data_IF_843317641022
#
_entry.id   IF_843317641022
#
_cell.length_a   1.000
_cell.length_b   1.000
_cell.length_c   1.000
_cell.angle_alpha   90.00
_cell.angle_beta   90.00
_cell.angle_gamma   90.00
#
_symmetry.space_group_name_H-M   'P 1'
#
loop_
_entity.id
_entity.type
_entity.pdbx_description
1 polymer ?
#
# COMPACT_ATOMS: atom_id res chain seq x y z
N UNK A 1 41.46 4.20 32.63
CA UNK A 1 40.67 3.98 31.76
C UNK A 1 40.31 6.00 31.37
N UNK A 2 40.22 6.64 32.35
CA UNK A 2 39.55 8.03 31.34
C UNK A 2 40.57 8.98 31.00
N UNK A 3 42.36 8.57 30.72
CA UNK A 3 43.66 9.56 30.66
C UNK A 3 43.58 8.82 28.94
N UNK A 4 43.19 7.99 28.62
CA UNK A 4 43.14 7.70 27.08
C UNK A 4 42.36 8.49 26.16
N UNK A 5 41.59 8.55 26.37
CA UNK A 5 40.18 9.67 26.14
C UNK A 5 40.17 10.73 25.53
N UNK A 6 41.25 11.83 26.46
CA UNK A 6 41.23 13.20 26.80
C UNK A 6 42.67 13.46 25.60
N UNK A 7 43.48 12.13 24.48
CA UNK A 7 44.59 12.23 23.79
C UNK A 7 44.11 12.38 22.49
N UNK A 8 42.75 12.36 22.02
CA UNK A 8 42.33 12.00 20.94
C UNK A 8 41.71 13.12 20.79
N UNK A 9 42.60 13.94 19.32
CA UNK A 9 42.75 15.22 18.73
C UNK A 9 41.33 15.34 17.64
N UNK A 10 40.83 16.84 17.91
CA UNK A 10 39.02 16.86 17.40
C UNK A 10 38.90 16.29 16.05
N UNK A 11 39.44 16.15 15.28
CA UNK A 11 39.82 15.08 14.42
C UNK A 11 39.02 13.78 14.09
N UNK A 12 39.54 13.49 15.04
CA UNK A 12 39.68 12.27 15.52
C UNK A 12 38.66 11.38 16.37
N UNK A 13 38.13 12.41 17.04
CA UNK A 13 36.72 11.96 17.87
C UNK A 13 35.49 12.46 16.62
N UNK A 14 35.20 13.46 15.83
CA UNK A 14 34.49 13.38 14.49
C UNK A 14 34.69 12.30 13.57
N UNK A 15 35.56 11.77 13.09
CA UNK A 15 35.57 10.31 12.78
C UNK A 15 35.27 9.45 13.09
N UNK A 16 35.50 9.43 14.38
CA UNK A 16 34.86 7.93 15.29
C UNK A 16 33.55 8.52 15.44
N UNK A 17 33.17 9.79 15.97
CA UNK A 17 31.39 9.38 15.91
C UNK A 17 30.97 9.62 14.72
N UNK A 18 31.23 9.88 13.43
CA UNK A 18 30.83 9.29 12.20
C UNK A 18 30.74 7.96 11.77
N UNK A 19 32.16 7.06 12.02
CA UNK A 19 31.58 5.95 11.80
C UNK A 19 30.89 5.32 12.94
N UNK A 20 30.49 5.46 14.01
CA UNK A 20 29.99 5.41 14.87
C UNK A 20 28.09 5.12 14.79
N UNK A 21 27.88 6.42 13.89
CA UNK A 21 26.92 6.60 13.53
C UNK A 21 26.35 6.23 12.02
N UNK A 22 27.52 5.87 11.40
CA UNK A 22 27.29 5.47 9.78
C UNK A 22 27.07 3.97 9.82
N UNK A 23 27.90 3.39 11.42
CA UNK A 23 27.37 1.78 11.13
C UNK A 23 26.38 1.41 12.11
N UNK A 24 25.55 2.62 12.73
CA UNK A 24 24.64 2.47 13.52
C UNK A 24 23.12 2.34 11.76
N UNK A 25 23.59 3.52 11.05
CA UNK A 25 22.72 3.26 9.98
C UNK A 25 23.08 2.02 8.93
N UNK A 26 23.87 1.88 8.54
CA UNK A 26 24.58 0.47 7.82
C UNK A 26 23.93 -0.70 8.80
N UNK A 27 23.57 -0.64 10.12
CA UNK A 27 23.38 -2.15 10.11
C UNK A 27 21.62 -1.72 10.22
N UNK A 28 21.51 -0.70 10.08
CA UNK A 28 19.48 -0.77 10.19
C UNK A 28 18.42 -1.44 9.18
N UNK A 29 17.91 -2.24 8.75
CA UNK A 29 17.74 -3.36 8.08
C UNK A 29 16.87 -2.86 7.31
N UNK A 30 16.60 -3.06 6.04
CA UNK A 30 15.15 -2.54 5.54
C UNK A 30 14.54 -3.79 4.42
N UNK A 31 13.28 -3.48 4.44
CA UNK A 31 12.38 -4.70 3.64
C UNK A 31 12.22 -3.86 2.08
N UNK A 32 12.80 -4.45 1.36
CA UNK A 32 12.33 -3.70 -0.32
C UNK A 32 10.90 -3.94 -0.67
N UNK A 33 10.71 -3.35 -1.50
CA UNK A 33 9.23 -3.52 -2.13
C UNK A 33 8.81 -5.14 -2.58
N UNK A 34 7.91 -6.27 -2.20
CA UNK A 34 7.31 -7.19 -2.66
C UNK A 34 5.86 -7.03 -3.02
N UNK A 35 5.46 -7.88 -3.77
CA UNK A 35 4.35 -8.78 -4.35
C UNK A 35 4.29 -10.16 -3.99
N UNK A 36 2.89 -10.05 -3.19
CA UNK A 36 2.17 -11.79 -3.24
C UNK A 36 1.70 -11.83 -4.48
N UNK A 37 2.05 -12.69 -5.34
CA UNK A 37 1.18 -13.20 -6.41
C UNK A 37 0.45 -14.77 -6.21
N UNK A 38 -1.11 -14.80 -6.59
CA UNK A 38 -1.62 -16.05 -6.06
C UNK A 38 -2.06 -16.01 -7.52
N UNK A 39 -1.91 -17.49 -8.27
CA UNK A 39 -3.01 -17.91 -9.37
C UNK A 39 -3.68 -18.89 -9.21
N UNK A 40 -4.70 -19.32 -9.73
CA UNK A 40 -5.38 -20.58 -9.17
C UNK A 40 -6.80 -20.43 -10.04
N UNK A 41 -7.86 -21.54 -9.56
CA UNK A 41 -9.25 -21.00 -9.94
C UNK A 41 -10.10 -21.50 -8.96
N UNK A 42 -11.28 -21.16 -9.47
CA UNK A 42 -12.50 -21.16 -9.30
C UNK A 42 -13.50 -21.48 -10.16
N UNK A 43 -13.55 -22.73 -9.77
CA UNK A 43 -14.74 -23.16 -10.98
C UNK A 43 -16.20 -22.92 -10.54
N UNK A 44 -16.61 -22.34 -9.06
CA UNK A 44 -17.95 -22.13 -9.26
C UNK A 44 -17.80 -20.55 -9.34
N UNK A 45 -16.91 -19.98 -9.87
CA UNK A 45 -16.89 -18.34 -10.50
C UNK A 45 -17.03 -17.47 -8.86
N UNK A 46 -17.05 -18.05 -8.01
CA UNK A 46 -17.69 -17.28 -6.66
C UNK A 46 -16.72 -18.14 -5.81
N UNK A 47 -15.55 -17.12 -5.09
CA UNK A 47 -15.19 -17.30 -3.85
C UNK A 47 -14.52 -16.46 -3.15
N UNK A 48 -13.99 -16.68 -2.31
CA UNK A 48 -12.97 -16.22 -1.00
C UNK A 48 -11.56 -16.68 -0.50
N UNK A 49 -10.48 -16.06 -1.63
CA UNK A 49 -9.80 -16.25 -0.77
C UNK A 49 -9.07 -15.21 0.27
N UNK A 50 -8.58 -15.34 1.17
CA UNK A 50 -7.94 -14.69 2.15
C UNK A 50 -6.50 -14.78 2.60
N UNK A 51 -5.46 -13.73 2.60
CA UNK A 51 -4.28 -13.53 3.04
C UNK A 51 -4.34 -12.76 4.02
N UNK A 52 -3.87 -13.51 5.06
CA UNK A 52 -3.46 -13.10 6.31
C UNK A 52 -1.74 -12.95 6.84
N UNK A 53 -1.22 -11.85 7.32
CA UNK A 53 0.12 -11.86 7.79
C UNK A 53 0.37 -12.31 9.75
N UNK A 54 1.35 -12.01 10.22
CA UNK A 54 1.68 -11.54 11.57
C UNK A 54 3.05 -11.00 11.38
N UNK A 55 3.26 -9.94 12.13
CA UNK A 55 4.37 -9.42 12.06
C UNK A 55 4.54 -9.43 13.81
N UNK A 56 3.50 -9.60 14.74
CA UNK A 56 3.77 -9.49 16.20
C UNK A 56 2.99 -10.08 17.42
N UNK A 57 2.26 -9.59 17.97
CA UNK A 57 1.70 -10.16 19.15
C UNK A 57 0.45 -10.74 18.20
N UNK A 58 -0.05 -11.65 17.54
CA UNK A 58 -0.68 -12.82 17.00
C UNK A 58 -1.15 -11.63 15.76
N UNK A 59 -2.19 -12.05 14.79
CA UNK A 59 -2.87 -11.65 14.01
C UNK A 59 -4.26 -10.61 13.93
N UNK A 60 -3.80 -9.29 13.60
CA UNK A 60 -4.74 -8.55 13.64
C UNK A 60 -5.50 -8.20 12.50
N UNK A 61 -6.63 -7.43 12.80
CA UNK A 61 -7.53 -6.55 11.96
C UNK A 61 -6.93 -6.03 10.45
N UNK A 62 -5.73 -5.80 10.55
CA UNK A 62 -5.12 -4.86 9.63
C UNK A 62 -4.67 -5.44 8.82
N UNK A 63 -3.86 -6.98 9.26
CA UNK A 63 -2.70 -7.82 8.87
C UNK A 63 -3.67 -8.92 8.13
N UNK A 64 -4.72 -8.64 7.45
CA UNK A 64 -5.43 -9.95 6.47
C UNK A 64 -6.04 -8.98 5.48
N UNK A 65 -5.95 -9.69 4.03
CA UNK A 65 -6.63 -8.95 2.75
C UNK A 65 -7.36 -10.56 2.09
N UNK A 66 -8.61 -9.46 2.16
CA UNK A 66 -9.79 -10.40 1.32
C UNK A 66 -10.06 -10.70 -0.22
N UNK A 67 -9.87 -11.32 -1.06
CA UNK A 67 -10.10 -11.35 -2.15
C UNK A 67 -11.49 -11.90 -2.73
N UNK A 68 -12.27 -10.80 -2.70
CA UNK A 68 -14.16 -11.47 -3.72
C UNK A 68 -13.35 -11.89 -4.58
N UNK A 69 -13.71 -13.20 -5.05
CA UNK A 69 -13.18 -13.69 -6.48
C UNK A 69 -14.99 -14.28 -7.14
N UNK A 70 -15.59 -12.85 -7.55
CA UNK A 70 -16.87 -13.29 -7.97
C UNK A 70 -17.29 -12.19 -9.30
N UNK A 71 -16.18 -11.74 -9.77
CA UNK A 71 -16.39 -10.72 -10.60
C UNK A 71 -16.39 -11.38 -12.40
N UNK A 72 -16.73 -12.19 -12.26
CA UNK A 72 -16.73 -13.33 -13.84
C UNK A 72 -17.36 -11.96 -15.37
N UNK A 73 -16.97 -12.44 -16.14
CA UNK A 73 -17.69 -11.68 -17.48
C UNK A 73 -19.11 -12.37 -17.70
N UNK A 74 -19.68 -11.40 -18.73
CA UNK A 74 -21.40 -11.58 -18.93
C UNK A 74 -20.60 -12.71 -20.22
N UNK A 75 -21.68 -13.30 -19.78
CA UNK A 75 -21.62 -14.56 -20.78
C UNK A 75 -21.67 -14.23 -22.86
N UNK A 76 -20.45 -15.06 -23.32
CA UNK A 76 -20.15 -14.53 -24.43
C UNK A 76 -19.48 -13.12 -24.81
N UNK A 77 -19.11 -12.45 -23.34
CA UNK A 77 -18.16 -11.39 -23.78
C UNK A 77 -16.88 -11.71 -22.93
N UNK A 78 -15.64 -11.39 -23.71
CA UNK A 78 -14.32 -10.82 -23.11
C UNK A 78 -14.04 -10.24 -22.05
N UNK A 79 -15.03 -8.80 -22.69
CA UNK A 79 -14.87 -7.15 -22.09
C UNK A 79 -15.81 -7.43 -20.38
N UNK A 80 -15.13 -6.52 -19.79
CA UNK A 80 -15.94 -6.64 -18.22
C UNK A 80 -16.86 -5.04 -18.66
N UNK A 81 -18.30 -4.86 -17.86
CA UNK A 81 -18.57 -3.75 -18.16
C UNK A 81 -18.86 -2.97 -16.58
N UNK A 82 -18.32 -1.91 -17.04
CA UNK A 82 -18.34 -1.05 -15.26
C UNK A 82 -19.24 0.03 -15.34
N UNK A 83 -20.20 0.07 -14.93
CA UNK A 83 -20.88 1.76 -14.87
C UNK A 83 -21.06 2.08 -13.38
N UNK A 84 -20.44 3.59 -13.25
CA UNK A 84 -20.56 4.34 -12.01
C UNK A 84 -22.09 5.22 -12.39
N UNK A 85 -22.71 5.24 -11.03
CA UNK A 85 -24.07 5.92 -11.47
C UNK A 85 -24.27 7.21 -10.23
N UNK A 86 -24.69 8.66 -10.31
CA UNK A 86 -25.19 9.16 -9.50
C UNK A 86 -26.70 8.88 -9.46
N UNK A 87 -26.57 8.45 -7.82
CA UNK A 87 -28.18 8.01 -7.30
C UNK A 87 -28.92 8.78 -7.26
N UNK A 88 -28.75 10.65 -6.60
CA UNK A 88 -29.02 11.82 -6.54
C UNK A 88 -30.24 11.10 -4.92
N UNK A 89 -29.31 10.33 -3.97
CA UNK A 89 -29.50 10.24 -2.51
C UNK A 89 -28.48 10.36 -2.02
N UNK A 90 -28.75 11.39 -0.86
CA UNK A 90 -28.37 11.69 0.52
C UNK A 90 -27.50 10.78 1.48
N UNK A 91 -26.52 10.51 2.14
CA UNK A 91 -27.01 10.20 3.73
C UNK A 91 -27.36 11.44 4.78
N UNK A 92 -28.43 11.05 5.52
CA UNK A 92 -29.35 12.10 6.04
C UNK A 92 -28.25 13.47 7.08
N UNK A 93 -27.02 12.94 7.22
CA UNK A 93 -26.36 13.26 7.84
C UNK A 93 -25.16 14.87 6.39
N UNK A 94 -25.36 14.58 5.21
CA UNK A 94 -24.71 14.85 4.81
C UNK A 94 -25.27 16.37 4.03
N UNK A 95 -24.42 17.13 3.44
CA UNK A 95 -24.95 18.36 3.04
C UNK A 95 -25.38 18.46 1.90
N UNK A 96 -24.47 17.41 1.31
CA UNK A 96 -24.84 17.22 -0.33
C UNK A 96 -24.98 16.21 -0.47
N UNK A 97 -25.06 15.78 -2.20
CA UNK A 97 -25.01 13.97 -2.17
C UNK A 97 -23.77 14.13 -3.61
N UNK A 98 -22.89 14.62 -3.33
CA UNK A 98 -22.06 14.85 -4.81
C UNK A 98 -21.08 13.53 -4.38
N UNK A 99 -20.54 12.88 -6.03
CA UNK A 99 -20.25 11.66 -6.29
C UNK A 99 -18.76 12.47 -7.12
N UNK A 100 -17.77 11.78 -6.74
CA UNK A 100 -16.41 12.37 -7.32
C UNK A 100 -15.52 10.63 -7.38
N UNK A 101 -15.47 10.42 -8.49
CA UNK A 101 -14.63 9.50 -8.74
C UNK A 101 -13.51 10.04 -9.36
N UNK A 102 -12.29 9.50 -8.26
CA UNK A 102 -11.22 10.37 -8.63
C UNK A 102 -9.92 9.52 -9.53
N UNK A 103 -10.38 8.00 -9.40
CA UNK A 103 -9.72 7.11 -10.04
C UNK A 103 -10.13 6.00 -10.45
N UNK A 104 -10.05 5.18 -11.55
CA UNK A 104 -10.27 3.51 -12.20
C UNK A 104 -9.09 3.24 -12.73
N UNK A 105 -8.58 2.06 -11.84
CA UNK A 105 -7.28 1.46 -12.58
C UNK A 105 -7.82 -0.23 -12.52
N UNK A 106 -7.55 -0.29 -13.74
CA UNK A 106 -7.48 -1.37 -14.70
C UNK A 106 -6.66 -2.84 -14.37
N UNK A 107 -6.33 -3.87 -13.51
CA UNK A 107 -4.83 -4.34 -13.66
C UNK A 107 -3.32 -3.54 -12.56
N UNK A 108 -3.88 -2.51 -12.19
CA UNK A 108 -3.04 -1.39 -11.22
C UNK A 108 -2.85 -0.12 -12.21
N UNK A 109 -2.99 -0.13 -13.96
CA UNK A 109 -2.98 0.90 -14.34
C UNK A 109 -4.59 1.67 -14.52
N UNK A 110 -4.10 3.10 -14.47
CA UNK A 110 -5.16 4.51 -14.73
C UNK A 110 -5.57 4.29 -15.68
N UNK A 111 -7.05 4.06 -16.17
CA UNK A 111 -8.07 4.86 -17.24
C UNK A 111 -7.72 5.90 -17.24
N UNK A 112 -7.36 6.72 -18.11
CA UNK A 112 -7.88 8.34 -18.63
C UNK A 112 -9.24 8.05 -19.05
N UNK A 113 -9.73 8.89 -18.06
CA UNK A 113 -11.13 9.34 -18.53
C UNK A 113 -11.56 9.99 -19.73
N UNK A 114 -10.33 10.84 -20.35
CA UNK A 114 -10.63 11.31 -21.47
C UNK A 114 -10.78 10.08 -22.73
N UNK A 115 -11.03 8.86 -22.18
CA UNK A 115 -11.21 7.54 -23.57
C UNK A 115 -12.38 6.90 -22.89
N UNK A 116 -13.09 7.62 -21.99
CA UNK A 116 -14.42 6.84 -21.07
C UNK A 116 -15.96 7.87 -21.63
N UNK A 117 -16.68 6.95 -21.73
CA UNK A 117 -18.66 7.70 -22.05
C UNK A 117 -18.59 7.98 -20.47
N UNK A 118 -18.90 9.13 -20.35
CA UNK A 118 -18.76 10.29 -19.50
C UNK A 118 -19.65 11.15 -19.57
N UNK A 119 -21.34 11.21 -18.19
CA UNK A 119 -22.03 12.00 -18.49
C UNK A 119 -21.96 12.61 -17.01
N UNK A 120 -20.90 13.42 -16.90
CA UNK A 120 -20.94 14.64 -15.53
C UNK A 120 -19.76 15.80 -16.12
N UNK A 121 -18.83 16.23 -15.27
CA UNK A 121 -18.66 17.19 -15.28
C UNK A 121 -16.58 16.59 -15.10
N UNK A 122 -15.87 16.54 -15.90
CA UNK A 122 -14.28 16.00 -15.84
C UNK A 122 -13.51 17.44 -15.37
N UNK A 123 -13.05 17.16 -14.09
CA UNK A 123 -12.18 17.79 -13.15
C UNK A 123 -10.83 18.01 -13.69
N UNK A 124 -10.53 19.76 -14.48
CA UNK A 124 -9.37 19.87 -14.94
C UNK A 124 -8.09 18.95 -14.08
N UNK A 125 -7.14 19.13 -15.05
CA UNK A 125 -5.84 18.28 -14.73
C UNK A 125 -5.72 16.78 -14.56
N UNK A 126 -6.54 16.06 -15.27
CA UNK A 126 -7.20 14.66 -15.14
C UNK A 126 -7.07 14.05 -13.65
N UNK A 127 -8.11 14.76 -12.76
CA UNK A 127 -8.04 14.45 -11.22
C UNK A 127 -9.62 13.97 -10.76
N UNK A 128 -9.87 13.09 -12.19
CA UNK A 128 -11.47 12.02 -11.73
C UNK A 128 -12.69 13.14 -12.74
N UNK A 129 -13.42 12.61 -12.61
CA UNK A 129 -15.00 12.79 -13.07
C UNK A 129 -15.76 13.08 -12.19
N UNK A 130 -16.35 14.16 -11.94
CA UNK A 130 -17.47 14.82 -10.91
C UNK A 130 -18.82 14.35 -11.58
N UNK A 131 -19.81 13.42 -11.13
CA UNK A 131 -21.15 13.33 -11.11
C UNK A 131 -22.00 14.22 -10.10
N UNK A 132 -22.65 15.60 -11.05
CA UNK A 132 -23.16 16.19 -10.20
C UNK A 132 -24.56 15.95 -10.18
N UNK A 133 -25.41 15.40 -11.02
CA UNK A 133 -26.62 15.71 -11.22
C UNK A 133 -27.08 13.71 -11.03
N UNK A 134 -28.36 13.37 -10.30
CA UNK A 134 -29.09 12.39 -10.69
C UNK A 134 -28.97 11.61 -11.87
N UNK A 135 -28.37 10.46 -12.38
CA UNK A 135 -28.54 9.87 -13.60
C UNK A 135 -27.03 10.11 -14.67
N UNK A 136 -26.14 10.84 -13.86
CA UNK A 136 -24.91 11.37 -14.49
C UNK A 136 -24.23 10.08 -13.96
N UNK A 137 -23.25 9.60 -14.89
CA UNK A 137 -22.63 8.20 -15.19
C UNK A 137 -21.29 8.26 -15.67
N UNK A 138 -20.73 7.13 -15.34
CA UNK A 138 -19.09 6.91 -16.43
C UNK A 138 -19.46 5.24 -16.75
N UNK A 139 -19.55 5.27 -17.84
CA UNK A 139 -19.67 3.78 -18.85
C UNK A 139 -18.48 3.79 -19.26
N UNK A 140 -17.27 2.19 -19.01
CA UNK A 140 -16.52 1.87 -19.95
C UNK A 140 -16.88 0.19 -19.40
N UNK A 141 -16.66 0.02 -21.06
CA UNK A 141 -15.72 -1.75 -21.24
C UNK A 141 -14.20 -1.80 -21.46
N UNK A 142 -14.06 -2.55 -20.22
CA UNK A 142 -12.27 -3.11 -19.92
C UNK A 142 -12.20 -4.43 -20.11
N UNK A 143 -10.60 -4.50 -21.07
CA UNK A 143 -10.40 -6.12 -20.45
C UNK A 143 -9.61 -6.56 -19.49
N UNK A 144 -10.07 -6.67 -18.41
CA UNK A 144 -9.09 -6.94 -16.93
C UNK A 144 -8.30 -8.23 -17.04
N UNK A 145 -7.04 -8.55 -16.67
CA UNK A 145 -7.22 -9.93 -16.39
C UNK A 145 -7.08 -10.52 -14.97
N UNK A 146 -7.13 -9.21 -14.16
CA UNK A 146 -6.43 -9.30 -12.56
C UNK A 146 -7.58 -8.53 -12.08
N UNK A 147 -7.80 -7.57 -11.88
CA UNK A 147 -9.05 -6.51 -11.34
C UNK A 147 -9.21 -5.59 -12.17
N UNK A 148 -10.27 -4.86 -11.09
CA UNK A 148 -10.84 -3.60 -11.50
C UNK A 148 -11.16 -2.47 -10.17
N UNK A 149 -10.30 -1.80 -9.82
CA UNK A 149 -10.22 -0.88 -8.64
C UNK A 149 -10.82 0.51 -9.00
N UNK A 150 -12.07 0.73 -8.18
CA UNK A 150 -12.57 1.86 -8.38
C UNK A 150 -12.54 2.77 -7.30
N UNK A 151 -11.57 4.28 -7.51
CA UNK A 151 -11.99 5.14 -6.26
C UNK A 151 -12.58 6.49 -6.45
N UNK A 152 -13.27 6.62 -5.36
CA UNK A 152 -14.60 7.48 -4.70
C UNK A 152 -13.84 8.32 -3.74
N UNK A 153 -13.88 9.67 -3.95
CA UNK A 153 -13.70 10.93 -2.86
C UNK A 153 -14.53 10.65 -1.67
N UNK A 154 -14.23 11.25 -0.64
CA UNK A 154 -15.56 11.37 0.37
C UNK A 154 -14.92 12.34 1.72
N UNK A 155 -16.26 13.24 1.62
CA UNK A 155 -16.81 14.11 2.46
C UNK A 155 -17.86 14.23 3.31
N UNK A 156 -17.56 15.16 3.91
CA UNK A 156 -19.18 15.94 4.19
C UNK A 156 -20.57 16.41 3.48
N UNK A 157 -20.21 16.33 2.11
CA UNK A 157 -21.20 16.65 1.04
C UNK A 157 -21.26 15.26 0.53
N UNK A 158 -20.46 14.34 0.21
CA UNK A 158 -20.58 13.06 -0.35
C UNK A 158 -21.88 12.03 -0.62
N UNK A 159 -22.64 11.85 -1.95
CA UNK A 159 -23.58 11.12 -1.58
C UNK A 159 -23.63 9.49 -1.83
N UNK A 160 -24.60 9.37 -2.18
CA UNK A 160 -24.74 7.57 -2.51
C UNK A 160 -24.11 7.22 -3.89
N UNK A 161 -23.56 6.43 -4.20
CA UNK A 161 -23.11 6.36 -5.86
C UNK A 161 -23.42 4.70 -5.53
N UNK A 162 -24.15 4.44 -7.08
CA UNK A 162 -24.25 2.92 -7.19
C UNK A 162 -22.89 2.34 -8.10
N UNK A 163 -22.21 1.23 -7.82
CA UNK A 163 -21.59 0.62 -8.93
C UNK A 163 -22.03 -0.69 -9.36
N UNK A 164 -21.81 -1.22 -11.40
CA UNK A 164 -22.37 -2.00 -11.10
C UNK A 164 -21.03 -2.66 -11.97
N UNK A 165 -21.03 -3.87 -12.14
CA UNK A 165 -19.53 -4.26 -12.70
C UNK A 165 -19.83 -6.17 -13.27
N UNK A 166 -20.50 -5.91 -14.82
CA UNK A 166 -21.41 -7.14 -15.53
C UNK A 166 -22.39 -7.07 -14.70
N UNK A 167 -23.43 -6.05 -14.44
CA UNK A 167 -24.73 -6.42 -14.12
C UNK A 167 -24.85 -6.57 -12.73
N UNK A 168 -24.23 -7.07 -12.12
CA UNK A 168 -23.78 -6.94 -10.53
C UNK A 168 -23.95 -5.31 -9.94
N UNK A 169 -24.86 -5.00 -9.26
CA UNK A 169 -25.11 -3.82 -8.70
C UNK A 169 -25.26 -3.40 -7.26
N UNK A 170 -24.70 -2.63 -6.78
CA UNK A 170 -24.25 -2.37 -5.01
C UNK A 170 -24.51 -0.46 -5.12
N UNK A 171 -24.96 -0.57 -4.13
CA UNK A 171 -25.16 0.95 -3.85
C UNK A 171 -24.13 1.34 -2.51
N UNK A 172 -23.48 2.00 -2.79
CA UNK A 172 -22.69 2.57 -1.97
C UNK A 172 -22.49 4.36 -1.05
N UNK A 173 -22.52 3.93 0.18
CA UNK A 173 -22.41 5.45 0.74
C UNK A 173 -21.00 5.74 1.12
N UNK A 174 -20.97 7.07 0.46
CA UNK A 174 -19.78 8.26 0.22
C UNK A 174 -19.13 9.03 1.33
N UNK A 175 -20.39 8.98 2.03
CA UNK A 175 -20.37 10.32 3.44
C UNK A 175 -19.73 9.97 4.58
N UNK A 176 -18.55 10.76 4.64
CA UNK A 176 -17.50 10.72 5.48
C UNK A 176 -17.63 12.28 6.69
N UNK A 177 -18.13 11.99 8.14
CA UNK A 177 -18.05 13.03 8.45
C UNK A 177 -16.40 13.40 9.45
N UNK A 178 -15.52 12.39 9.26
CA UNK A 178 -13.88 12.29 9.29
C UNK A 178 -12.85 12.91 8.65
N UNK A 179 -12.38 14.07 8.11
CA UNK A 179 -11.47 14.53 7.12
C UNK A 179 -10.34 13.37 6.91
N UNK A 180 -10.67 12.41 7.91
CA UNK A 180 -9.36 11.57 7.34
C UNK A 180 -8.97 10.38 6.59
N UNK A 181 -10.45 10.53 5.83
CA UNK A 181 -10.29 9.19 5.07
C UNK A 181 -11.22 10.13 3.94
N UNK A 182 -10.08 10.45 3.04
CA UNK A 182 -10.76 11.01 1.66
C UNK A 182 -10.82 10.31 0.78
N UNK A 183 -11.32 8.92 0.21
CA UNK A 183 -11.21 8.21 -0.51
C UNK A 183 -11.58 6.78 0.32
N UNK A 184 -12.63 6.05 -0.54
CA UNK A 184 -12.71 4.68 -0.27
C UNK A 184 -12.65 4.33 -1.88
N UNK A 185 -11.77 2.84 -1.90
CA UNK A 185 -11.52 2.22 -2.38
C UNK A 185 -12.30 0.75 -3.26
N UNK A 186 -13.06 0.76 -3.93
CA UNK A 186 -13.75 -0.60 -4.26
C UNK A 186 -13.30 -1.34 -5.44
N UNK A 187 -12.18 -2.71 -4.67
CA UNK A 187 -11.78 -3.82 -5.63
C UNK A 187 -12.77 -4.92 -6.04
N UNK A 188 -12.63 -5.07 -7.40
CA UNK A 188 -13.18 -6.52 -7.92
C UNK A 188 -12.12 -7.09 -8.71
N UNK A 189 -12.13 -8.76 -8.25
CA UNK A 189 -11.48 -9.03 -8.63
C UNK A 189 -11.59 -10.47 -9.67
N UNK A 190 -10.94 -10.05 -10.84
CA UNK A 190 -11.61 -11.03 -12.00
C UNK A 190 -11.66 -12.59 -12.02
N UNK A 191 -12.40 -13.77 -12.64
CA UNK A 191 -12.67 -14.85 -12.46
C UNK A 191 -13.22 -14.74 -14.06
N UNK A 192 -11.67 -15.36 -14.73
CA UNK A 192 -11.61 -15.52 -16.40
C UNK A 192 -13.11 -16.75 -16.43
N UNK A 193 -13.72 -16.79 -17.66
CA UNK A 193 -14.43 -18.29 -18.19
C UNK A 193 -14.72 -19.19 -17.47
N UNK A 194 -12.96 -19.56 -17.78
CA UNK A 194 -12.49 -20.66 -17.15
C UNK A 194 -12.02 -21.17 -15.64
N UNK A 195 -13.03 -20.28 -14.83
CA UNK A 195 -12.44 -19.91 -13.42
C UNK A 195 -10.95 -19.43 -12.82
N UNK A 196 -10.23 -19.17 -14.00
CA UNK A 196 -9.31 -18.60 -13.73
C UNK A 196 -9.01 -17.64 -13.18
N UNK A 197 -8.06 -17.38 -11.92
CA UNK A 197 -8.01 -16.23 -11.29
C UNK A 197 -6.12 -15.32 -10.78
N UNK A 198 -6.27 -14.55 -11.12
CA UNK A 198 -5.08 -13.75 -10.00
C UNK A 198 -5.00 -12.70 -9.33
N UNK A 199 -4.34 -12.79 -8.11
CA UNK A 199 -4.37 -11.76 -6.75
C UNK A 199 -3.57 -11.54 -6.55
N UNK A 200 -3.17 -9.80 -6.80
CA UNK A 200 -2.09 -9.49 -5.99
C UNK A 200 -2.05 -8.67 -4.83
N UNK A 201 -0.76 -8.87 -4.26
CA UNK A 201 -1.19 -8.23 -3.04
C UNK A 201 0.55 -7.42 -2.70
N UNK A 202 0.68 -6.17 -2.45
CA UNK A 202 1.90 -5.63 -1.89
C UNK A 202 1.84 -6.33 -0.29
N UNK A 203 3.09 -6.65 -0.57
CA UNK A 203 3.89 -7.12 1.10
C UNK A 203 4.23 -5.82 1.45
N UNK A 204 4.33 -5.74 3.14
CA UNK A 204 4.49 -4.86 3.94
C UNK A 204 6.12 -4.60 3.84
N UNK A 205 6.12 -3.66 4.29
CA UNK A 205 7.92 -3.32 4.46
C UNK A 205 8.05 -3.24 5.69
N UNK A 206 7.97 -4.57 6.59
CA UNK A 206 8.63 -4.51 7.94
C UNK A 206 8.36 -6.01 8.01
N UNK A 207 9.60 -6.77 9.26
CA UNK A 207 8.79 -8.35 9.17
C UNK A 207 8.01 -8.99 9.20
N UNK A 208 7.63 -9.65 8.86
CA UNK A 208 6.35 -10.97 8.77
C UNK A 208 7.28 -12.33 9.39
N UNK A 209 6.36 -12.51 10.46
CA UNK A 209 6.48 -14.38 11.22
C UNK A 209 6.46 -14.89 9.97
N UNK A 210 4.87 -14.87 9.69
CA UNK A 210 3.91 -16.04 9.13
C UNK A 210 3.35 -15.52 8.22
N UNK A 211 2.99 -15.94 7.06
CA UNK A 211 1.56 -15.60 6.07
C UNK A 211 0.83 -16.74 5.76
N UNK A 212 -0.58 -16.75 6.00
CA UNK A 212 -1.41 -17.14 5.50
C UNK A 212 -2.06 -17.22 4.43
N UNK A 213 -2.38 -18.31 3.00
CA UNK A 213 -3.29 -17.90 2.46
C UNK A 213 -4.16 -19.14 2.70
N UNK A 214 -4.92 -18.68 2.60
CA UNK A 214 -6.54 -19.84 2.86
C UNK A 214 -8.03 -19.46 2.35
N UNK A 215 -8.55 -20.65 1.95
CA UNK A 215 -10.03 -20.37 1.49
C UNK A 215 -11.02 -19.91 2.61
N UNK A 216 -11.62 -18.69 2.33
CA UNK A 216 -12.24 -17.41 3.04
C UNK A 216 -13.78 -18.42 3.41
N UNK A 217 -14.35 -19.10 2.18
CA UNK A 217 -15.36 -19.71 2.51
C UNK A 217 -14.80 -21.56 2.05
N UNK A 218 -15.03 -22.56 3.14
CA UNK A 218 -14.75 -23.65 2.91
C UNK A 218 -16.08 -24.70 2.04
N UNK A 219 -17.27 -23.88 2.08
CA UNK A 219 -18.28 -24.40 1.06
C UNK A 219 -17.79 -23.84 -0.38
N UNK A 220 -17.15 -23.30 -0.93
CA UNK A 220 -16.86 -22.83 -1.84
C UNK A 220 -15.46 -23.02 -2.56
N UNK A 221 -15.13 -24.20 -3.53
CA UNK A 221 -13.99 -24.97 -4.08
C UNK A 221 -12.76 -23.61 -4.76
N UNK A 222 -11.64 -23.60 -4.08
CA UNK A 222 -10.56 -22.52 -4.69
C UNK A 222 -9.47 -23.65 -4.80
N UNK A 223 -9.05 -23.68 -5.73
CA UNK A 223 -7.49 -24.25 -6.38
C UNK A 223 -6.58 -23.49 -6.68
N UNK A 224 -5.34 -23.43 -6.42
CA UNK A 224 -4.36 -22.69 -6.56
C UNK A 224 -3.19 -23.77 -6.82
N UNK A 225 -3.35 -23.21 -8.06
CA UNK A 225 -1.52 -23.59 -9.06
C UNK A 225 -0.16 -22.87 -8.70
N UNK A 226 -0.37 -21.48 -7.76
CA UNK A 226 0.63 -21.36 -7.46
C UNK A 226 0.74 -20.13 -6.53
N UNK A 227 1.77 -20.21 -5.44
CA UNK A 227 1.58 -18.33 -4.78
C UNK A 227 3.49 -17.98 -5.04
N UNK A 228 3.36 -17.32 -5.33
CA UNK A 228 4.81 -16.16 -5.51
C UNK A 228 5.03 -15.45 -5.23
N UNK A 229 6.21 -15.08 -4.62
CA UNK A 229 7.01 -14.06 -3.76
C UNK A 229 7.73 -13.10 -5.30
N UNK A 230 7.47 -11.97 -5.57
CA UNK A 230 8.15 -11.17 -6.56
C UNK A 230 8.65 -9.67 -6.19
N UNK A 231 9.85 -9.60 -5.77
CA UNK A 231 10.51 -8.48 -5.58
C UNK A 231 11.89 -8.00 -6.38
N UNK A 232 11.42 -6.55 -7.04
CA UNK A 232 12.15 -6.52 -8.16
C UNK A 232 12.08 -7.21 -9.62
N UNK A 233 13.75 -7.92 -9.49
CA UNK A 233 13.92 -9.31 -10.91
C UNK A 233 13.81 -10.22 -9.88
N UNK A 234 14.12 -10.53 -9.06
CA UNK A 234 13.51 -11.73 -8.33
C UNK A 234 12.33 -12.29 -8.02
N UNK A 235 11.80 -13.32 -8.46
CA UNK A 235 10.62 -14.41 -8.40
C UNK A 235 11.12 -15.41 -7.58
N UNK A 236 10.35 -15.48 -6.22
CA UNK A 236 10.49 -17.23 -5.61
C UNK A 236 8.73 -17.68 -5.50
N UNK A 237 9.19 -19.36 -6.05
CA UNK A 237 7.98 -19.97 -5.93
C UNK A 237 7.68 -20.27 -4.56
N UNK A 238 7.02 -19.98 -3.75
CA UNK A 238 6.62 -20.69 -2.59
C UNK A 238 5.63 -21.57 -2.01
N UNK A 239 4.65 -22.03 -3.00
CA UNK A 239 4.23 -22.83 -3.28
C UNK A 239 3.69 -23.17 -4.57
N UNK A 240 3.98 -24.50 -4.98
CA UNK A 240 3.47 -24.99 -6.76
C UNK A 240 1.83 -26.27 -6.23
N UNK A 241 1.34 -25.73 -6.31
CA UNK A 241 -0.07 -26.80 -6.18
C UNK A 241 -0.25 -27.18 -7.32
N UNK A 242 -0.59 -28.78 -7.10
CA UNK A 242 -0.63 -29.77 -8.31
C UNK A 242 -2.07 -29.66 -8.48
N UNK A 243 -2.77 -28.57 -8.56
CA UNK A 243 -4.38 -28.04 -8.60
C UNK A 243 -4.47 -28.66 -7.81
N UNK A 244 -4.50 -28.86 -6.29
CA UNK A 244 -5.05 -29.06 -5.06
C UNK A 244 -5.94 -28.24 -4.64
N UNK A 245 -6.64 -28.57 -3.78
CA UNK A 245 -8.09 -27.51 -3.08
C UNK A 245 -7.31 -27.17 -2.04
N UNK A 246 -6.88 -25.28 -2.55
CA UNK A 246 -6.76 -24.81 -1.02
C UNK A 246 -8.06 -24.39 -0.01
N UNK A 247 -7.12 -25.43 1.44
CA UNK A 247 -7.60 -24.91 2.72
C UNK A 247 -7.05 -23.88 3.32
N UNK A 248 -5.71 -23.95 3.77
CA UNK A 248 -5.03 -23.47 4.45
C UNK A 248 -3.31 -24.03 4.05
N UNK A 249 -2.79 -22.67 3.45
CA UNK A 249 -1.17 -23.10 3.50
C UNK A 249 -0.65 -21.57 4.09
N UNK A 250 0.43 -21.70 5.03
CA UNK A 250 1.15 -21.02 5.91
C UNK A 250 2.65 -21.09 5.88
N UNK A 251 3.16 -19.86 5.33
CA UNK A 251 4.69 -19.58 5.25
C UNK A 251 5.29 -19.23 6.31
N UNK A 252 6.17 -19.83 6.62
CA UNK A 252 7.43 -18.91 7.55
C UNK A 252 8.34 -18.36 7.10
N UNK A 253 9.17 -17.47 7.62
CA UNK A 253 10.52 -16.71 7.60
C UNK A 253 10.36 -15.87 6.08
N UNK A 254 9.19 -15.88 5.42
CA UNK A 254 9.62 -14.92 4.26
C UNK A 254 9.89 -13.59 4.54
N UNK A 255 10.43 -12.70 5.35
CA UNK A 255 11.18 -11.92 5.93
C UNK A 255 12.31 -11.52 5.01
N UNK A 256 13.40 -12.86 5.06
CA UNK A 256 14.35 -13.27 4.55
C UNK A 256 14.56 -12.35 3.43
N UNK A 257 13.56 -12.84 2.48
CA UNK A 257 13.69 -12.60 1.11
C UNK A 257 13.24 -11.42 0.57
N UNK A 258 12.77 -10.75 1.31
CA UNK A 258 12.48 -8.98 1.36
C UNK A 258 13.60 -8.35 1.59
N UNK A 259 14.52 -8.80 2.93
CA UNK A 259 15.18 -8.24 3.19
C UNK A 259 16.66 -7.92 2.49
N UNK A 260 16.93 -6.47 3.19
CA UNK A 260 17.86 -6.30 1.90
C UNK A 260 19.34 -5.26 3.19
N UNK A 261 19.91 -5.61 2.92
CA UNK A 261 21.48 -4.64 3.63
C UNK A 261 22.00 -3.40 2.56
N UNK A 262 21.83 -3.60 1.68
CA UNK A 262 22.62 -2.43 0.77
C UNK A 262 21.75 -1.76 -0.33
N UNK A 263 21.46 -0.83 -0.70
CA UNK A 263 21.02 0.35 -1.38
C UNK A 263 21.59 1.17 -2.09
N UNK A 264 22.17 1.31 -2.96
CA UNK A 264 23.05 2.42 -3.19
C UNK A 264 22.69 3.71 -2.80
N UNK A 265 21.26 4.13 -3.39
CA UNK A 265 20.96 5.63 -3.12
C UNK A 265 20.60 5.48 -1.78
N UNK A 266 20.59 4.68 -0.71
CA UNK A 266 19.93 4.97 0.60
C UNK A 266 21.33 4.76 1.37
N UNK A 267 22.40 3.81 0.95
CA UNK A 267 23.89 4.32 1.37
C UNK A 267 24.58 5.53 1.24
N UNK A 268 24.17 6.57 0.15
CA UNK A 268 24.67 7.43 -0.15
C UNK A 268 23.94 8.64 0.88
N UNK A 269 22.35 8.47 1.08
CA UNK A 269 22.09 9.15 2.05
C UNK A 269 22.57 8.67 3.07
N UNK A 270 22.47 7.87 4.17
CA UNK A 270 23.27 7.32 5.23
C UNK A 270 24.27 7.68 5.55
N UNK A 271 25.48 7.72 4.65
CA UNK A 271 26.78 8.22 4.30
C UNK A 271 26.51 9.93 4.94
N UNK A 272 25.78 10.48 3.95
CA UNK A 272 25.13 12.10 4.08
C UNK A 272 24.55 12.46 5.52
N UNK A 273 23.66 11.60 6.09
CA UNK A 273 23.07 11.74 7.33
C UNK A 273 24.25 11.52 8.63
N UNK A 274 25.15 10.33 8.22
CA UNK A 274 25.97 10.27 9.31
C UNK A 274 27.15 11.21 9.28
N UNK A 275 27.16 12.08 8.08
CA UNK A 275 28.30 13.54 8.32
C UNK A 275 27.45 14.26 8.88
N UNK A 276 26.69 14.69 8.58
CA UNK A 276 25.73 15.56 9.01
C UNK A 276 25.38 15.72 10.59
N UNK A 277 24.66 14.47 11.06
CA UNK A 277 24.83 14.07 12.36
C UNK A 277 26.24 14.23 13.15
N UNK A 278 27.70 13.64 12.57
CA UNK A 278 28.33 13.37 13.54
C UNK A 278 28.95 15.01 13.47
N UNK A 279 28.72 15.98 12.40
CA UNK A 279 28.75 17.32 12.74
C UNK A 279 28.27 17.86 13.67
N UNK A 280 26.50 17.51 13.49
CA UNK A 280 25.70 18.45 14.81
C UNK A 280 26.35 17.71 16.13
N UNK A 281 26.52 16.32 16.44
CA UNK A 281 26.47 16.02 17.46
C UNK A 281 28.47 16.59 18.32
N UNK A 282 29.53 16.81 16.90
CA UNK A 282 30.65 17.40 16.99
C UNK A 282 30.79 18.80 17.72
N UNK A 283 29.77 19.63 17.10
CA UNK A 283 29.11 21.00 17.64
C UNK A 283 28.45 21.07 18.61
N UNK A 284 27.46 20.54 18.82
CA UNK A 284 27.14 19.95 20.11
C UNK A 284 27.99 20.45 21.90
N UNK A 285 29.11 19.05 21.27
CA UNK A 285 29.89 18.79 22.14
C UNK A 285 30.78 19.85 22.49
N UNK A 286 31.73 20.49 21.64
CA UNK A 286 32.13 21.91 21.41
C UNK A 286 31.62 23.05 22.04
N UNK A 287 30.31 23.33 21.52
CA UNK A 287 29.45 24.53 22.78
C UNK A 287 29.45 23.85 24.38
N UNK A 288 29.22 22.40 24.20
CA UNK A 288 28.85 22.12 25.70
C UNK A 288 30.30 21.88 26.38
N UNK A 289 31.56 21.77 26.13
CA UNK A 289 32.72 22.01 26.63
C UNK A 289 33.61 23.25 26.74
N UNK A 290 32.83 24.59 26.02
CA UNK A 290 33.33 25.96 26.13
C UNK A 290 32.37 26.61 26.80
N UNK A 291 30.66 25.93 27.21
CA UNK A 291 30.23 26.29 28.31
C UNK A 291 30.65 25.68 29.61
N UNK A 292 31.26 24.95 29.38
CA UNK A 292 31.99 24.04 31.16
C UNK A 292 32.61 24.57 31.64
N UNK A 293 33.67 25.66 30.83
CA UNK A 293 34.99 26.10 31.26
C UNK A 293 34.18 27.56 31.33
N UNK A 294 33.38 28.16 31.48
CA UNK A 294 32.80 29.72 31.61
C UNK A 294 31.82 30.05 32.39
N UNK A 295 31.47 28.87 33.03
CA UNK A 295 30.27 29.11 34.25
C UNK A 295 28.51 28.60 33.64
N UNK A 296 28.81 27.97 32.70
CA UNK A 296 27.21 27.86 32.18
C UNK A 296 26.69 28.51 30.91
N UNK A 297 25.84 27.82 30.10
CA UNK A 297 24.89 27.79 29.19
C UNK A 297 24.00 29.17 29.17
N UNK A 298 23.50 29.46 30.58
CA UNK A 298 22.67 30.88 30.65
C UNK A 298 23.61 32.16 30.69
N UNK A 299 24.63 32.45 30.23
CA UNK A 299 24.71 33.80 30.36
C UNK A 299 24.07 34.80 29.31
N UNK A 300 23.50 35.69 29.26
CA UNK A 300 22.74 36.37 28.14
C UNK A 300 24.36 36.93 27.19
N UNK A 301 23.95 37.10 25.92
CA UNK A 301 24.83 37.86 25.28
C UNK A 301 25.93 36.78 24.31
N UNK A 302 25.78 35.70 24.29
CA UNK A 302 26.45 34.89 23.46
C UNK A 302 25.76 33.91 22.63
N UNK A 303 26.03 34.70 20.97
CA UNK A 303 25.53 33.91 19.79
C UNK A 303 25.95 32.62 19.85
N UNK A 304 25.58 31.21 19.61
CA UNK A 304 26.00 29.95 19.28
C UNK A 304 26.26 29.41 18.24
N UNK A 305 25.73 30.17 17.35
CA UNK A 305 25.90 29.21 15.91
C UNK A 305 25.83 30.08 14.59
N UNK A 306 27.08 31.00 15.34
CA UNK A 306 28.32 31.70 13.79
C UNK A 306 29.38 31.19 14.16
#
# INVERSE_FOLDING_TARGET
>A
MRSAIAKIPSAGWMLLLFFAVFAWFFCTEWYAPAQLVISGKSPGQDGLLKVSWESGEGYNRYEARKFLLNTSPLEGRESHSVVIRHTGTKHPASMDSQVVCSRIAVDGRNVDFSSVVVRGEQLGGQKGVRLAQPGDHIALDVGPEESIAIQMDTNNGSGRVEIEVNGKTATHDLYFANVEAKFLIFQYWVVRPDGGFRARLDMPRYPIKSLTVANGCPHRELIVDTIRLVSGDREQVLFAGQNERLEKQTFRRLSGLQKRYFHPTQFLLQLLFALFAAWILSACRRAYLRCRSTGGIFRPGRRAFW
#
